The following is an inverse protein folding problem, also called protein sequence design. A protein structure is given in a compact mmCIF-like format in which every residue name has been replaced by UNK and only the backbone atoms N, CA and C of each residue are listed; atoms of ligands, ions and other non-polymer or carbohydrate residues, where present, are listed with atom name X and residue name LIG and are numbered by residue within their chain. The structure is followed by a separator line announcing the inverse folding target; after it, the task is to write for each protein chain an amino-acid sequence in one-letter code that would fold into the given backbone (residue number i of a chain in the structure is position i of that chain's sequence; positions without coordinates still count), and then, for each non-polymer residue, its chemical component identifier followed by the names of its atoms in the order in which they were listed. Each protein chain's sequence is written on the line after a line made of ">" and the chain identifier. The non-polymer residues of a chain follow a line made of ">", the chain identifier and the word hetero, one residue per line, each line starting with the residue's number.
data_IF_592637884827
#
_entry.id   IF_592637884827
#
_cell.length_a   1.000
_cell.length_b   1.000
_cell.length_c   1.000
_cell.angle_alpha   90.00
_cell.angle_beta   90.00
_cell.angle_gamma   90.00
#
_symmetry.space_group_name_H-M   'P 1'
#
loop_
_entity.id
_entity.type
_entity.pdbx_description
1 polymer ?
#
# COMPACT_ATOMS: atom_id res chain seq x y z
N UNK A 1 35.90 28.28 -43.38
CA UNK A 1 37.40 28.77 -42.77
C UNK A 1 36.99 29.91 -41.60
N UNK A 2 37.82 29.98 -40.50
CA UNK A 2 38.90 28.74 -40.26
C UNK A 2 38.64 28.38 -38.73
N UNK A 3 39.22 27.51 -38.31
CA UNK A 3 38.63 26.53 -37.28
C UNK A 3 39.90 26.75 -36.29
N UNK A 4 39.25 27.38 -34.49
CA UNK A 4 39.53 27.65 -33.77
C UNK A 4 40.35 26.24 -33.06
N UNK A 5 41.81 26.07 -32.77
CA UNK A 5 42.43 25.07 -31.87
C UNK A 5 42.49 25.62 -30.03
N UNK A 6 41.75 25.33 -29.54
CA UNK A 6 42.16 25.38 -27.91
C UNK A 6 40.89 24.83 -27.00
N UNK A 7 40.66 23.37 -26.89
CA UNK A 7 40.45 22.43 -26.09
C UNK A 7 41.51 22.09 -25.02
N UNK A 8 41.90 22.78 -23.85
CA UNK A 8 42.45 22.35 -23.26
C UNK A 8 41.45 21.41 -22.14
N UNK A 9 41.95 20.31 -22.10
CA UNK A 9 41.00 18.97 -21.12
C UNK A 9 41.88 19.38 -19.98
N UNK A 10 41.28 19.24 -18.14
CA UNK A 10 41.89 19.24 -17.37
C UNK A 10 42.02 17.62 -16.75
N UNK A 11 43.74 17.69 -16.96
CA UNK A 11 44.22 15.66 -16.61
C UNK A 11 43.73 15.76 -14.60
N UNK A 12 43.00 14.72 -14.81
CA UNK A 12 42.75 14.53 -13.60
C UNK A 12 43.88 13.50 -12.82
N UNK A 13 44.27 14.10 -11.79
CA UNK A 13 45.02 13.05 -11.33
C UNK A 13 44.62 12.29 -10.38
N UNK A 14 45.54 10.89 -10.06
CA UNK A 14 45.04 9.77 -9.51
C UNK A 14 44.53 9.69 -7.82
N UNK A 15 43.62 9.51 -7.39
CA UNK A 15 43.38 9.38 -5.93
C UNK A 15 43.90 8.68 -4.87
N UNK A 16 44.49 9.01 -4.02
CA UNK A 16 45.28 8.46 -2.97
C UNK A 16 44.01 7.28 -2.27
N UNK A 17 44.58 6.46 -1.76
CA UNK A 17 43.33 5.15 -1.17
C UNK A 17 43.64 5.67 0.32
N UNK A 18 42.50 5.80 1.10
CA UNK A 18 42.26 5.97 2.60
C UNK A 18 42.83 4.61 3.25
N UNK A 19 43.58 4.44 4.26
CA UNK A 19 43.75 3.83 5.03
C UNK A 19 43.04 2.99 6.04
N UNK A 20 42.50 1.76 5.79
CA UNK A 20 41.25 0.77 6.66
C UNK A 20 41.74 0.98 8.08
N UNK A 21 41.01 1.26 8.94
CA UNK A 21 41.00 1.32 10.39
C UNK A 21 39.81 0.22 11.06
N UNK A 22 40.53 -0.86 11.19
CA UNK A 22 39.78 -2.05 12.11
C UNK A 22 39.20 -1.91 12.94
N UNK A 23 38.00 -2.05 12.48
CA UNK A 23 36.75 -2.51 14.14
C UNK A 23 36.79 -3.23 14.57
N UNK A 24 37.71 -3.54 15.48
CA UNK A 24 38.25 -4.65 16.54
C UNK A 24 38.87 -4.42 17.65
N UNK A 25 38.69 -4.00 18.68
CA UNK A 25 39.55 -3.64 19.69
C UNK A 25 38.48 -2.67 20.91
N UNK A 26 37.19 -2.91 21.50
CA UNK A 26 36.74 -1.49 22.44
C UNK A 26 35.58 -2.69 22.77
N UNK A 27 36.02 -3.44 23.29
CA UNK A 27 35.17 -4.28 24.78
C UNK A 27 35.79 -4.96 25.74
N UNK A 28 36.67 -4.43 26.59
CA UNK A 28 36.82 -4.40 27.69
C UNK A 28 38.08 -3.65 28.65
N UNK A 29 36.47 -3.45 29.82
CA UNK A 29 37.12 -2.55 30.91
C UNK A 29 36.25 -1.35 31.10
N UNK A 30 35.05 -2.10 32.34
CA UNK A 30 34.81 -1.55 33.75
C UNK A 30 33.77 -2.37 34.48
N UNK A 31 34.49 -3.18 35.22
CA UNK A 31 33.77 -3.74 36.11
C UNK A 31 35.26 -3.53 37.52
N UNK A 32 34.50 -2.20 38.27
CA UNK A 32 35.41 -2.60 39.85
C UNK A 32 34.88 -0.90 40.47
N UNK A 33 34.08 -1.66 41.85
CA UNK A 33 33.63 -0.45 42.81
C UNK A 33 32.67 -0.38 43.42
N UNK A 34 32.12 -1.17 44.54
CA UNK A 34 32.70 -1.59 45.50
C UNK A 34 31.47 -0.40 46.46
N UNK A 35 31.23 -0.54 48.01
CA UNK A 35 30.88 -1.01 48.70
C UNK A 35 29.35 -0.55 49.34
N UNK A 36 28.88 -0.74 49.90
CA UNK A 36 28.96 -1.61 51.49
C UNK A 36 27.99 -0.62 52.58
N UNK A 37 27.37 -0.98 53.37
CA UNK A 37 26.96 -0.71 54.83
C UNK A 37 25.17 -0.09 54.45
N UNK A 38 24.11 -0.34 55.10
CA UNK A 38 24.48 -1.55 56.62
C UNK A 38 22.56 -1.86 56.77
N UNK A 39 22.59 -2.78 57.15
CA UNK A 39 22.10 -3.27 58.29
C UNK A 39 20.76 -3.21 59.08
N UNK A 40 19.67 -3.39 59.11
CA UNK A 40 18.67 -3.69 60.86
C UNK A 40 17.47 -4.17 60.75
N UNK A 41 16.72 -4.54 60.88
CA UNK A 41 15.95 -4.78 60.99
C UNK A 41 14.75 -6.08 61.18
N UNK A 42 15.29 -6.98 62.22
CA UNK A 42 14.44 -8.13 61.92
C UNK A 42 12.88 -7.87 62.80
N UNK A 43 11.56 -8.62 62.82
CA UNK A 43 10.79 -9.70 63.59
C UNK A 43 9.83 -10.19 62.69
N UNK A 44 9.81 -10.95 63.49
CA UNK A 44 9.26 -12.39 63.46
C UNK A 44 7.43 -12.12 62.99
N UNK A 45 6.64 -13.35 62.25
CA UNK A 45 5.48 -12.90 62.63
C UNK A 45 5.18 -14.12 61.19
N UNK A 46 4.94 -15.46 61.97
CA UNK A 46 4.07 -16.59 61.54
C UNK A 46 2.63 -16.23 61.78
N UNK A 47 2.09 -16.70 60.46
CA UNK A 47 0.43 -17.64 60.50
C UNK A 47 0.28 -17.73 59.01
N UNK A 48 0.27 -18.99 59.05
CA UNK A 48 -0.10 -19.68 57.43
C UNK A 48 -2.20 -19.47 57.82
N UNK A 49 -2.13 -19.37 55.91
CA UNK A 49 -3.12 -20.06 55.40
C UNK A 49 -3.61 -19.54 53.87
N UNK A 50 -3.64 -20.58 53.35
CA UNK A 50 -4.56 -20.95 52.09
C UNK A 50 -4.15 -19.95 50.72
N UNK A 51 -3.42 -20.52 50.24
CA UNK A 51 -3.57 -20.35 48.60
C UNK A 51 -5.17 -19.91 47.95
N UNK A 52 -4.84 -18.71 47.40
CA UNK A 52 -5.88 -18.74 46.69
C UNK A 52 -5.54 -18.20 45.34
N UNK A 53 -4.84 -19.33 44.22
CA UNK A 53 -4.71 -18.78 42.74
C UNK A 53 -5.62 -18.35 42.28
N UNK A 54 -5.70 -16.81 42.30
CA UNK A 54 -6.36 -16.47 41.28
C UNK A 54 -5.60 -16.55 39.99
N UNK A 55 -5.94 -17.37 39.05
CA UNK A 55 -5.80 -17.64 37.95
C UNK A 55 -6.97 -16.12 36.83
N UNK A 56 -5.88 -14.87 37.38
CA UNK A 56 -6.37 -13.79 36.22
C UNK A 56 -6.21 -14.76 35.04
N UNK A 57 -7.38 -15.24 34.46
CA UNK A 57 -7.48 -15.35 32.91
C UNK A 57 -7.60 -14.34 32.30
N UNK A 58 -6.72 -13.94 31.46
CA UNK A 58 -6.73 -12.92 30.62
C UNK A 58 -7.39 -13.44 29.31
N UNK A 59 -8.50 -12.89 29.59
CA UNK A 59 -9.17 -13.56 27.93
C UNK A 59 -8.56 -12.24 27.39
N UNK A 60 -7.54 -12.97 26.32
CA UNK A 60 -7.05 -12.64 25.46
C UNK A 60 -7.78 -12.53 24.35
N UNK A 61 -9.02 -11.57 24.37
CA UNK A 61 -9.75 -11.12 22.79
C UNK A 61 -8.52 -11.30 21.95
N UNK A 62 -7.74 -12.71 21.45
CA UNK A 62 -7.05 -12.81 20.46
C UNK A 62 -8.24 -12.38 19.46
N UNK A 63 -7.51 -10.56 19.03
CA UNK A 63 -7.68 -9.51 17.63
C UNK A 63 -7.59 -10.73 16.82
N UNK A 64 -8.24 -10.51 15.61
CA UNK A 64 -8.18 -11.61 14.50
C UNK A 64 -7.30 -10.63 13.26
N UNK A 65 -5.87 -10.75 13.80
CA UNK A 65 -4.78 -9.82 12.78
C UNK A 65 -4.86 -10.26 11.32
N UNK A 66 -5.93 -11.03 10.88
CA UNK A 66 -6.07 -12.36 9.76
C UNK A 66 -7.13 -11.97 8.80
N UNK A 67 -7.35 -11.37 7.45
CA UNK A 67 -8.50 -11.57 6.64
C UNK A 67 -8.51 -12.35 6.03
N UNK A 68 -9.81 -12.95 5.60
CA UNK A 68 -10.36 -14.30 4.87
C UNK A 68 -10.31 -13.81 3.03
N UNK A 69 -9.49 -15.15 2.74
CA UNK A 69 -9.39 -14.73 1.63
C UNK A 69 -10.05 -15.02 0.14
N UNK A 70 -11.53 -15.57 0.94
CA UNK A 70 -13.09 -15.91 0.23
C UNK A 70 -13.38 -15.14 0.90
N UNK A 71 -14.52 -14.25 -0.03
CA UNK A 71 -15.62 -13.71 0.33
C UNK A 71 -16.71 -13.09 -0.64
N UNK A 72 -17.62 -12.20 -0.25
CA UNK A 72 -18.51 -11.15 -1.28
C UNK A 72 -17.35 -10.21 -2.22
N UNK A 73 -16.38 -9.43 -1.69
CA UNK A 73 -15.71 -8.88 -1.90
C UNK A 73 -14.44 -9.41 -2.14
N UNK A 74 -13.12 -9.23 -2.85
CA UNK A 74 -11.37 -9.28 -2.53
C UNK A 74 -11.22 -8.44 -1.18
N UNK A 75 -10.24 -8.72 -0.48
CA UNK A 75 -9.61 -7.95 0.50
C UNK A 75 -8.92 -6.99 -0.09
N UNK A 76 -8.80 -5.87 0.88
CA UNK A 76 -7.85 -5.23 -0.06
C UNK A 76 -8.43 -4.05 -0.65
N UNK A 77 -9.65 -4.17 -0.98
CA UNK A 77 -10.14 -3.07 -1.76
C UNK A 77 -10.66 -2.09 -0.32
N UNK A 78 -11.65 -2.59 0.24
CA UNK A 78 -12.20 -1.28 1.34
C UNK A 78 -12.05 -2.01 2.52
N UNK A 79 -10.93 -3.01 2.69
CA UNK A 79 -10.76 -3.48 4.34
C UNK A 79 -9.91 -1.97 4.63
N UNK A 80 -9.64 -2.26 5.87
CA UNK A 80 -8.70 -0.70 6.93
C UNK A 80 -7.39 -0.86 6.26
N UNK A 81 -6.73 0.64 5.95
CA UNK A 81 -5.89 0.14 5.23
C UNK A 81 -4.27 -0.24 6.18
N UNK A 82 -3.78 -0.83 5.65
CA UNK A 82 -2.29 -1.08 6.30
C UNK A 82 -1.51 -0.77 6.02
N UNK A 83 -0.51 -0.53 7.00
CA UNK A 83 0.50 0.27 7.06
C UNK A 83 1.87 0.30 5.83
N UNK A 84 2.06 -1.11 4.96
CA UNK A 84 2.61 -1.35 3.94
C UNK A 84 1.93 -1.99 3.00
N UNK A 85 2.59 -1.34 1.79
CA UNK A 85 2.11 -2.26 0.55
C UNK A 85 3.30 -3.11 -0.19
N UNK A 86 3.06 -3.95 -1.02
CA UNK A 86 3.55 -4.39 -1.98
C UNK A 86 2.79 -4.73 -3.04
N UNK A 87 3.22 -3.92 -4.08
CA UNK A 87 2.46 -4.04 -5.27
C UNK A 87 3.23 -4.41 -6.29
N UNK A 88 2.24 -5.80 -7.33
CA UNK A 88 3.03 -5.81 -8.47
C UNK A 88 2.53 -6.30 -9.33
N UNK A 89 2.89 -5.88 -10.87
CA UNK A 89 2.32 -6.10 -12.21
C UNK A 89 3.19 -7.57 -12.82
N UNK A 90 2.40 -8.28 -13.45
CA UNK A 90 2.87 -9.52 -13.75
C UNK A 90 2.66 -9.23 -15.28
N UNK A 91 3.32 -10.01 -16.25
CA UNK A 91 2.51 -10.35 -17.54
C UNK A 91 3.41 -12.16 -18.10
N UNK A 92 2.12 -12.59 -18.57
CA UNK A 92 2.18 -13.96 -18.70
C UNK A 92 3.32 -14.48 -19.68
N UNK A 93 3.67 -15.20 -19.44
CA UNK A 93 4.70 -16.02 -20.79
C UNK A 93 4.00 -17.38 -21.31
N UNK A 94 3.16 -17.45 -20.71
CA UNK A 94 1.99 -18.81 -21.24
C UNK A 94 1.09 -18.32 -22.44
N UNK A 95 0.34 -18.52 -23.60
CA UNK A 95 -1.03 -18.80 -23.49
C UNK A 95 -1.77 -19.74 -23.66
N UNK A 96 -1.27 -20.93 -23.01
CA UNK A 96 -1.93 -21.95 -23.02
C UNK A 96 -3.12 -21.46 -21.48
N UNK A 97 -4.23 -21.66 -22.30
CA UNK A 97 -5.19 -21.59 -20.98
C UNK A 97 -5.73 -22.15 -19.98
N UNK A 98 -5.58 -23.45 -19.94
CA UNK A 98 -5.17 -24.66 -18.96
C UNK A 98 -4.34 -24.51 -17.56
N UNK A 99 -2.47 -23.49 -18.17
CA UNK A 99 -1.69 -23.78 -17.40
C UNK A 99 -1.92 -21.94 -16.62
N UNK A 100 -2.61 -21.60 -17.53
CA UNK A 100 -3.88 -20.25 -16.85
C UNK A 100 -4.52 -20.11 -15.56
N UNK A 101 -5.24 -21.42 -16.11
CA UNK A 101 -6.40 -22.00 -15.10
C UNK A 101 -5.36 -22.29 -13.67
N UNK A 102 -4.69 -23.60 -14.13
CA UNK A 102 -3.88 -23.70 -13.35
C UNK A 102 -3.19 -22.68 -12.35
N UNK A 103 -2.50 -21.77 -12.67
CA UNK A 103 -1.89 -20.85 -11.71
C UNK A 103 -2.46 -19.99 -11.24
N UNK A 104 -4.05 -19.89 -11.74
CA UNK A 104 -4.87 -19.09 -10.64
C UNK A 104 -5.45 -19.55 -9.21
N UNK A 105 -5.57 -21.04 -9.51
CA UNK A 105 -5.95 -22.19 -8.77
C UNK A 105 -4.73 -22.39 -7.39
N UNK A 106 -3.74 -22.25 -7.72
CA UNK A 106 -2.43 -22.69 -7.09
C UNK A 106 -2.16 -20.54 -6.06
N UNK A 107 -3.01 -19.76 -6.93
CA UNK A 107 -2.75 -18.98 -6.21
C UNK A 107 -3.40 -18.24 -5.42
N UNK A 108 -5.16 -18.64 -5.71
CA UNK A 108 -5.61 -18.44 -4.67
C UNK A 108 -5.74 -19.33 -3.51
N UNK A 109 -5.30 -20.57 -3.73
CA UNK A 109 -4.92 -21.78 -2.30
C UNK A 109 -3.82 -21.29 -1.76
N UNK A 110 -2.72 -20.80 -2.37
CA UNK A 110 -1.51 -20.15 -1.68
C UNK A 110 -1.80 -18.57 -0.90
N UNK A 111 -3.07 -17.80 -1.55
CA UNK A 111 -3.33 -16.43 -0.89
C UNK A 111 -4.35 -17.20 0.32
N UNK A 112 -5.20 -17.63 0.32
CA UNK A 112 -6.01 -18.08 1.28
C UNK A 112 -5.00 -18.85 2.56
N UNK A 113 -3.78 -19.37 2.39
CA UNK A 113 -3.03 -19.64 3.36
C UNK A 113 -2.25 -18.62 3.62
N UNK A 114 -1.74 -17.29 3.13
CA UNK A 114 -0.77 -16.37 3.35
C UNK A 114 -1.81 -15.72 4.38
N UNK A 115 -3.17 -15.24 4.51
CA UNK A 115 -3.80 -14.18 4.25
C UNK A 115 -4.41 -14.63 5.70
N UNK A 116 -4.37 -16.44 6.15
CA UNK A 116 -4.03 -17.04 7.70
C UNK A 116 -2.70 -17.07 8.06
N UNK A 117 -1.46 -16.13 7.18
CA UNK A 117 -0.92 -16.55 8.35
C UNK A 117 -0.01 -17.92 8.52
N UNK A 118 -0.23 -18.65 7.26
CA UNK A 118 0.22 -20.11 7.08
C UNK A 118 1.48 -19.87 5.68
N UNK A 119 2.11 -20.87 6.01
CA UNK A 119 2.81 -21.12 4.99
C UNK A 119 2.02 -21.81 3.55
N UNK A 120 2.38 -21.92 2.78
CA UNK A 120 2.16 -22.22 1.63
C UNK A 120 2.33 -23.23 1.23
N UNK A 121 3.14 -24.29 2.01
CA UNK A 121 3.52 -25.51 1.57
C UNK A 121 4.48 -26.11 2.85
N UNK A 122 4.61 -27.45 2.94
CA UNK A 122 5.34 -28.23 3.63
C UNK A 122 6.43 -29.01 2.77
N UNK A 123 7.94 -28.52 3.39
CA UNK A 123 9.38 -29.45 2.64
C UNK A 123 8.84 -30.79 3.05
N UNK A 124 9.19 -31.24 2.15
CA UNK A 124 9.09 -32.83 2.20
C UNK A 124 10.20 -33.40 1.67
N UNK A 125 11.43 -32.78 1.07
CA UNK A 125 12.60 -33.13 0.68
C UNK A 125 14.06 -32.25 0.91
N UNK A 126 14.87 -32.72 1.86
CA UNK A 126 16.18 -31.65 1.97
C UNK A 126 16.86 -31.46 0.47
N UNK A 127 16.54 -32.31 -0.62
CA UNK A 127 17.06 -32.41 -1.43
C UNK A 127 16.41 -31.45 -3.31
N UNK A 128 15.09 -30.93 -2.67
CA UNK A 128 14.41 -30.15 -2.92
C UNK A 128 14.56 -28.63 -2.74
N UNK A 129 14.32 -28.07 -3.50
CA UNK A 129 14.09 -25.93 -3.32
C UNK A 129 12.65 -25.99 -2.16
N UNK A 130 12.74 -25.59 -1.10
CA UNK A 130 11.26 -25.16 0.14
C UNK A 130 10.45 -25.01 -0.35
N UNK A 131 9.28 -25.31 -0.31
CA UNK A 131 8.05 -25.38 -0.96
C UNK A 131 7.41 -23.73 -0.47
N UNK A 132 8.00 -23.40 0.72
CA UNK A 132 8.07 -22.10 1.18
C UNK A 132 9.14 -21.54 1.28
N UNK A 133 8.94 -19.51 0.82
CA UNK A 133 10.27 -19.34 1.36
C UNK A 133 10.46 -18.21 2.29
N UNK A 134 10.09 -18.41 3.50
CA UNK A 134 10.45 -18.75 4.80
C UNK A 134 10.02 -17.45 5.26
N UNK A 135 10.61 -16.07 5.12
CA UNK A 135 10.21 -15.25 5.68
C UNK A 135 9.52 -14.71 6.47
N UNK A 136 8.30 -14.73 6.38
CA UNK A 136 7.60 -14.71 7.45
C UNK A 136 6.97 -15.73 8.30
N UNK A 137 8.32 -17.15 8.90
CA UNK A 137 8.00 -17.77 9.74
C UNK A 137 8.11 -17.46 11.13
N UNK A 138 7.42 -18.04 11.79
CA UNK A 138 7.23 -17.32 13.20
C UNK A 138 6.47 -15.55 13.59
N UNK A 139 5.89 -15.36 12.75
CA UNK A 139 4.92 -13.74 12.04
C UNK A 139 3.65 -14.19 11.98
N UNK A 140 3.03 -13.13 12.90
CA UNK A 140 1.59 -13.66 12.73
C UNK A 140 0.86 -12.84 11.18
N UNK A 141 -0.01 -13.08 10.83
CA UNK A 141 -0.63 -12.60 9.66
C UNK A 141 -0.81 -11.20 9.62
N UNK A 142 0.00 -10.53 10.04
CA UNK A 142 -0.32 -9.25 10.27
C UNK A 142 -1.36 -8.34 9.10
N UNK A 143 -2.54 -8.71 9.06
CA UNK A 143 -3.50 -7.90 8.78
C UNK A 143 -3.50 -7.96 7.36
N UNK A 144 -2.79 -8.95 6.78
CA UNK A 144 -2.45 -9.37 5.38
C UNK A 144 -3.73 -8.92 4.11
N UNK A 145 -3.30 -8.94 3.21
CA UNK A 145 -5.04 -8.57 2.20
C UNK A 145 -3.34 -8.59 1.67
N UNK A 146 -5.05 -9.61 0.39
CA UNK A 146 -4.27 -10.16 -1.36
C UNK A 146 -5.42 -9.92 -2.37
N UNK A 147 -5.17 -8.86 -3.10
CA UNK A 147 -6.08 -8.35 -4.34
C UNK A 147 -5.34 -8.84 -5.62
N UNK A 148 -5.97 -9.23 -6.18
CA UNK A 148 -5.64 -9.94 -7.65
C UNK A 148 -6.45 -8.80 -8.68
N UNK A 149 -6.27 -8.36 -9.49
CA UNK A 149 -6.79 -7.40 -10.49
C UNK A 149 -6.11 -7.79 -12.46
N UNK A 150 -6.80 -7.73 -13.01
CA UNK A 150 -6.62 -8.39 -14.68
C UNK A 150 -6.48 -7.06 -15.18
N UNK A 151 -5.27 -6.97 -16.19
CA UNK A 151 -5.11 -5.63 -16.82
C UNK A 151 -5.77 -5.58 -18.20
N UNK A 152 -5.92 -4.53 -18.97
CA UNK A 152 -6.76 -4.70 -20.02
C UNK A 152 -5.47 -5.59 -21.40
N UNK A 153 -4.29 -6.10 -21.04
CA UNK A 153 -3.47 -7.06 -21.84
C UNK A 153 -3.82 -8.42 -21.88
N UNK A 154 -4.14 -8.74 -20.71
CA UNK A 154 -5.05 -9.72 -20.31
C UNK A 154 -6.14 -10.19 -21.18
N UNK A 155 -6.97 -9.16 -21.77
CA UNK A 155 -7.77 -9.53 -22.73
C UNK A 155 -7.44 -9.06 -24.11
N UNK A 156 -6.99 -7.87 -24.42
CA UNK A 156 -6.13 -7.96 -25.69
C UNK A 156 -5.15 -7.25 -25.92
N UNK A 157 -4.15 -7.07 -26.47
CA UNK A 157 -2.93 -6.39 -26.70
C UNK A 157 -3.05 -4.85 -26.94
N UNK A 158 -1.98 -4.24 -27.34
CA UNK A 158 -2.19 -2.84 -27.67
C UNK A 158 -2.35 -2.73 -29.58
N UNK A 159 -2.46 -3.62 -29.97
CA UNK A 159 -3.20 -3.35 -31.64
C UNK A 159 -4.36 -4.86 -31.47
N UNK A 160 -5.45 -4.64 -29.90
CA UNK A 160 -6.59 -5.18 -30.00
C UNK A 160 -6.82 -7.00 -30.39
N UNK A 161 -5.47 -7.36 -30.00
CA UNK A 161 -5.79 -9.54 -30.73
C UNK A 161 -5.91 -9.45 -29.60
N UNK A 162 -6.66 -11.05 -29.42
CA UNK A 162 -6.71 -11.90 -28.52
C UNK A 162 -5.38 -12.41 -27.78
N UNK A 163 -4.80 -12.55 -27.17
CA UNK A 163 -3.95 -13.20 -26.85
C UNK A 163 -3.92 -14.43 -26.38
N UNK A 164 -5.11 -14.99 -25.32
CA UNK A 164 -5.62 -15.56 -24.48
C UNK A 164 -6.84 -16.53 -24.54
N UNK A 165 -7.59 -16.21 -25.93
CA UNK A 165 -9.13 -16.20 -25.43
C UNK A 165 -10.09 -15.81 -24.71
N UNK A 166 -9.32 -14.25 -24.58
CA UNK A 166 -10.44 -14.05 -23.28
C UNK A 166 -11.14 -12.28 -23.86
N UNK A 167 -10.69 -11.85 -25.24
CA UNK A 167 -11.12 -10.81 -25.90
C UNK A 167 -12.75 -10.32 -25.40
N UNK A 168 -14.10 -11.74 -25.59
CA UNK A 168 -14.77 -11.57 -25.38
C UNK A 168 -15.65 -11.41 -24.41
N UNK A 169 -14.81 -11.29 -23.53
CA UNK A 169 -14.42 -10.91 -21.72
C UNK A 169 -14.22 -9.65 -21.16
N UNK A 170 -13.92 -8.87 -21.53
CA UNK A 170 -13.40 -7.47 -21.82
C UNK A 170 -14.43 -6.87 -21.20
N UNK A 171 -13.92 -6.59 -20.00
CA UNK A 171 -15.21 -5.10 -19.18
C UNK A 171 -14.95 -3.88 -20.23
N UNK A 172 -16.12 -3.58 -20.48
CA UNK A 172 -16.40 -2.27 -21.45
C UNK A 172 -15.62 -1.26 -20.80
N UNK A 173 -15.86 -0.77 -19.39
CA UNK A 173 -15.19 0.42 -18.43
C UNK A 173 -13.71 0.12 -18.52
N UNK A 174 -12.93 -0.94 -18.32
CA UNK A 174 -11.43 -1.47 -18.53
C UNK A 174 -11.38 -0.80 -19.60
N UNK A 175 -11.38 0.62 -20.28
CA UNK A 175 -10.57 1.05 -20.92
C UNK A 175 -8.86 1.55 -20.66
N UNK A 176 -7.89 1.90 -21.72
CA UNK A 176 -7.14 2.39 -21.74
C UNK A 176 -7.30 4.36 -21.17
N UNK A 177 -6.63 4.57 -19.85
CA UNK A 177 -6.45 5.80 -19.14
C UNK A 177 -5.86 7.02 -20.04
N UNK A 178 -6.59 7.90 -20.97
CA UNK A 178 -6.34 8.97 -21.96
C UNK A 178 -4.73 9.21 -20.58
N UNK A 179 -3.70 10.24 -21.72
CA UNK A 179 -2.50 11.28 -21.20
C UNK A 179 -3.35 12.06 -20.49
N UNK A 180 -2.82 12.50 -19.17
CA UNK A 180 -3.65 13.53 -18.37
C UNK A 180 -2.05 14.45 -18.31
N UNK A 181 -3.04 15.94 -18.06
CA UNK A 181 -1.89 17.35 -18.20
C UNK A 181 -0.87 16.71 -16.85
N UNK A 182 0.35 16.48 -17.39
CA UNK A 182 1.69 16.55 -16.33
C UNK A 182 2.08 15.36 -15.83
N UNK A 183 1.42 14.16 -16.79
CA UNK A 183 1.73 12.55 -16.63
C UNK A 183 3.55 12.77 -17.02
N UNK A 184 3.87 11.97 -16.76
CA UNK A 184 5.42 11.72 -17.24
C UNK A 184 5.40 9.96 -17.11
N UNK A 185 4.66 9.32 -17.65
CA UNK A 185 4.59 7.86 -17.35
C UNK A 185 5.80 7.33 -18.09
N UNK A 186 6.00 6.23 -17.18
CA UNK A 186 7.39 5.39 -17.80
C UNK A 186 6.69 4.09 -18.42
N UNK A 187 7.26 3.97 -19.92
CA UNK A 187 6.57 2.38 -20.20
C UNK A 187 6.88 1.58 -19.35
N UNK A 188 8.21 1.33 -18.63
CA UNK A 188 8.69 0.13 -17.89
C UNK A 188 8.03 -0.40 -16.97
N UNK A 189 7.38 1.28 -16.17
CA UNK A 189 6.53 0.52 -14.93
C UNK A 189 5.05 1.26 -15.21
N UNK A 190 4.87 0.72 -16.15
CA UNK A 190 3.47 0.73 -16.76
C UNK A 190 2.19 -0.05 -17.31
N UNK A 191 1.08 -0.74 -16.99
CA UNK A 191 0.38 -1.96 -17.09
C UNK A 191 1.33 -3.47 -16.52
N UNK A 192 0.28 -4.16 -17.20
CA UNK A 192 0.71 -5.54 -17.02
C UNK A 192 -0.14 -6.46 -17.21
N UNK A 193 -0.36 -7.78 -17.21
CA UNK A 193 -1.32 -8.44 -17.60
C UNK A 193 -2.26 -8.85 -16.19
N UNK A 194 -1.51 -9.01 -14.97
CA UNK A 194 -1.87 -9.45 -14.01
C UNK A 194 -1.11 -8.12 -13.15
N UNK A 195 -1.92 -7.77 -11.90
CA UNK A 195 -1.60 -7.41 -10.70
C UNK A 195 -1.79 -7.94 -9.74
N UNK A 196 -1.01 -7.88 -8.34
CA UNK A 196 -0.90 -7.79 -7.02
C UNK A 196 -0.79 -7.04 -6.11
N UNK A 197 -1.73 -6.92 -4.92
CA UNK A 197 -1.38 -5.89 -3.85
C UNK A 197 -1.51 -7.10 -3.00
N UNK A 198 0.01 -6.69 -2.18
CA UNK A 198 -0.47 -7.27 -0.64
C UNK A 198 -0.33 -6.22 0.25
N UNK A 199 -1.01 -5.88 0.91
CA UNK A 199 -0.81 -4.81 1.84
C UNK A 199 -0.95 -5.44 3.47
N UNK A 200 -0.15 -5.52 4.49
CA UNK A 200 0.08 -6.04 5.69
C UNK A 200 0.50 -4.47 6.68
N UNK A 201 0.43 -4.89 8.48
CA UNK A 201 1.11 -4.36 9.16
C UNK A 201 2.36 -4.36 9.33
N UNK A 202 2.98 -5.38 8.73
CA UNK A 202 4.48 -5.98 8.68
C UNK A 202 4.79 -5.96 6.98
N UNK A 203 6.00 -5.30 7.00
CA UNK A 203 6.50 -5.33 5.53
C UNK A 203 6.84 -6.60 4.87
N UNK A 204 7.66 -7.24 6.13
CA UNK A 204 7.90 -8.80 5.70
C UNK A 204 7.42 -9.80 5.47
N UNK A 205 5.84 -9.57 5.91
CA UNK A 205 5.00 -10.52 5.64
C UNK A 205 3.56 -10.02 4.25
N UNK A 206 4.12 -8.81 3.78
CA UNK A 206 3.52 -8.40 2.47
C UNK A 206 4.78 -8.60 1.69
N UNK A 207 6.27 -8.98 2.07
CA UNK A 207 7.08 -9.49 1.40
C UNK A 207 6.87 -10.30 0.57
N UNK A 208 6.83 -11.77 1.88
CA UNK A 208 7.14 -13.00 1.92
C UNK A 208 5.42 -13.63 0.81
N UNK A 209 4.61 -12.87 0.68
CA UNK A 209 3.47 -12.73 0.31
C UNK A 209 3.75 -13.33 -1.56
N UNK A 210 3.78 -11.53 -1.96
CA UNK A 210 4.48 -11.20 -3.14
C UNK A 210 5.24 -12.33 -3.54
N UNK A 211 6.16 -12.68 -2.81
CA UNK A 211 7.79 -13.83 -3.32
C UNK A 211 7.26 -15.03 -3.58
N UNK A 212 6.00 -15.53 -2.78
CA UNK A 212 5.77 -16.92 -2.74
C UNK A 212 4.79 -17.13 -3.93
N UNK A 213 4.02 -15.94 -4.44
CA UNK A 213 3.08 -16.12 -5.46
C UNK A 213 3.75 -15.41 -7.01
N UNK A 214 5.11 -15.15 -6.82
CA UNK A 214 5.96 -15.14 -7.98
C UNK A 214 6.56 -16.13 -8.22
N UNK A 215 7.39 -16.60 -7.28
CA UNK A 215 7.63 -18.12 -7.52
C UNK A 215 6.55 -18.87 -7.93
N UNK A 216 5.78 -19.21 -7.38
CA UNK A 216 4.27 -20.15 -7.52
C UNK A 216 4.42 -20.14 -9.19
N UNK A 217 4.25 -18.93 -10.01
CA UNK A 217 4.20 -18.02 -11.65
C UNK A 217 5.63 -18.90 -11.95
N UNK A 218 6.34 -19.26 -11.47
CA UNK A 218 7.63 -19.07 -12.15
C UNK A 218 7.48 -20.56 -13.59
N UNK A 219 7.75 -19.78 -14.71
CA UNK A 219 8.02 -20.34 -15.81
C UNK A 219 6.39 -19.87 -16.68
N UNK A 220 5.42 -19.66 -16.11
CA UNK A 220 4.20 -19.08 -16.39
C UNK A 220 3.85 -17.37 -16.62
N UNK A 221 4.29 -17.07 -15.53
CA UNK A 221 4.55 -15.67 -15.93
C UNK A 221 5.95 -14.34 -15.10
N UNK A 222 6.05 -13.44 -15.94
CA UNK A 222 7.16 -12.92 -14.84
C UNK A 222 6.74 -11.22 -14.52
N UNK A 223 7.56 -10.76 -13.64
CA UNK A 223 7.00 -9.57 -13.17
C UNK A 223 7.91 -8.28 -14.24
N UNK A 224 6.82 -7.65 -14.04
CA UNK A 224 6.85 -6.47 -15.35
C UNK A 224 7.88 -5.51 -14.70
N UNK A 225 6.67 -4.96 -13.37
CA UNK A 225 7.42 -3.73 -12.61
C UNK A 225 6.92 -4.33 -11.30
N UNK A 226 7.29 -3.61 -9.85
CA UNK A 226 6.84 -3.65 -8.80
C UNK A 226 7.26 -2.88 -8.10
N UNK A 227 6.45 -2.01 -7.21
CA UNK A 227 6.23 -0.98 -5.96
C UNK A 227 6.17 -1.74 -4.49
N UNK A 228 7.03 -1.04 -4.18
CA UNK A 228 6.71 -1.13 -2.42
C UNK A 228 6.34 0.43 -1.79
N UNK A 229 5.82 -0.09 -0.78
CA UNK A 229 5.54 1.89 -0.25
C UNK A 229 5.02 1.08 1.47
N UNK A 230 4.93 2.06 2.30
CA UNK A 230 5.02 2.48 3.39
C UNK A 230 4.29 3.71 4.24
N UNK A 231 3.62 4.06 5.07
CA UNK A 231 2.83 4.41 5.82
C UNK A 231 0.98 4.70 5.15
N UNK A 232 0.48 5.21 5.55
CA UNK A 232 -1.04 5.21 5.13
C UNK A 232 -0.76 7.02 4.49
N UNK A 233 -1.84 7.36 3.27
CA UNK A 233 -1.93 8.18 2.84
C UNK A 233 -3.25 8.22 2.69
N UNK A 234 -4.32 6.96 3.27
CA UNK A 234 -6.00 7.13 3.29
C UNK A 234 -6.26 6.37 4.81
N UNK A 235 -7.33 6.81 4.51
CA UNK A 235 -8.12 5.66 5.62
C UNK A 235 -9.42 5.77 4.82
N UNK A 236 -9.85 3.96 5.28
CA UNK A 236 -11.35 3.03 4.40
C UNK A 236 -12.09 3.01 5.92
N UNK A 237 -11.89 3.49 6.79
CA UNK A 237 -13.07 3.29 8.46
C UNK A 237 -12.60 4.53 8.74
N UNK A 238 -14.13 4.73 9.49
CA UNK A 238 -13.92 5.96 10.74
C UNK A 238 -13.46 5.60 12.13
N UNK A 239 -12.87 4.35 12.19
CA UNK A 239 -11.83 3.96 13.04
C UNK A 239 -10.37 4.57 13.40
N UNK A 240 -10.15 4.29 11.79
CA UNK A 240 -8.75 5.02 11.72
C UNK A 240 -8.56 6.45 11.42
N UNK A 241 -7.51 6.98 12.83
CA UNK A 241 -7.37 8.50 12.18
C UNK A 241 -6.68 9.01 10.70
N UNK A 242 -7.01 9.93 10.10
CA UNK A 242 -6.53 10.44 9.26
C UNK A 242 -4.95 10.81 8.58
N UNK A 243 -4.62 10.13 8.09
CA UNK A 243 -2.97 10.13 7.82
C UNK A 243 -2.77 11.36 7.21
N UNK A 244 -1.25 11.65 6.87
CA UNK A 244 -0.73 12.46 6.33
C UNK A 244 0.71 11.93 5.28
N UNK A 245 0.22 12.94 4.23
CA UNK A 245 1.23 12.75 2.98
C UNK A 245 2.17 13.06 3.49
N UNK A 246 3.09 12.53 2.48
CA UNK A 246 4.76 13.17 2.43
C UNK A 246 5.02 15.03 2.41
N UNK A 247 3.86 15.40 1.87
CA UNK A 247 3.47 17.05 2.40
C UNK A 247 3.50 17.88 3.61
N UNK A 248 2.53 16.66 4.42
CA UNK A 248 2.86 16.97 5.51
C UNK A 248 0.78 16.94 6.18
N UNK A 249 0.13 17.08 5.02
CA UNK A 249 -1.64 17.59 5.00
C UNK A 249 -2.07 16.27 5.38
N UNK A 250 -2.84 16.25 5.84
CA UNK A 250 -3.73 15.14 6.38
C UNK A 250 -4.25 14.60 4.84
N UNK A 251 -4.60 13.63 4.30
CA UNK A 251 -5.11 12.70 3.21
C UNK A 251 -5.90 11.81 3.51
N UNK A 252 -6.93 12.06 2.58
CA UNK A 252 -7.80 10.93 2.76
C UNK A 252 -9.01 11.17 3.57
N UNK A 253 -9.28 12.42 4.01
CA UNK A 253 -10.44 12.53 5.10
C UNK A 253 -11.78 12.74 4.46
N UNK A 254 -12.08 12.78 3.22
CA UNK A 254 -13.40 12.75 2.63
C UNK A 254 -13.07 11.15 1.59
N UNK A 255 -12.31 10.01 2.17
CA UNK A 255 -12.76 8.88 1.61
C UNK A 255 -13.47 8.36 1.69
N UNK A 256 -14.10 7.27 1.03
CA UNK A 256 -14.83 6.24 1.17
C UNK A 256 -14.78 5.64 2.21
N UNK A 257 -15.86 5.03 3.44
CA UNK A 257 -15.75 4.57 4.39
C UNK A 257 -16.45 2.64 4.19
N UNK A 258 -15.78 2.02 4.99
CA UNK A 258 -16.53 0.84 5.00
C UNK A 258 -17.84 0.71 5.80
N UNK A 259 -17.77 2.01 6.66
CA UNK A 259 -19.20 2.06 7.55
C UNK A 259 -20.13 2.54 6.39
N UNK A 260 -20.14 3.08 5.53
CA UNK A 260 -20.56 3.58 3.79
C UNK A 260 -21.11 2.85 3.05
N UNK A 261 -21.92 1.47 3.44
CA UNK A 261 -22.14 0.29 2.18
C UNK A 261 -22.80 0.84 1.08
N UNK A 262 -24.38 1.39 0.96
CA UNK A 262 -24.31 2.28 -0.16
C UNK A 262 -23.28 3.11 -0.79
N UNK A 263 -23.07 3.94 -0.23
CA UNK A 263 -21.73 4.33 -0.87
C UNK A 263 -20.73 3.64 -1.73
N UNK A 264 -20.23 2.58 -0.94
CA UNK A 264 -19.11 1.46 -1.69
C UNK A 264 -20.26 1.17 -2.89
N UNK A 265 -21.53 0.94 -2.40
CA UNK A 265 -21.55 -0.12 -3.47
C UNK A 265 -22.26 0.76 -4.72
N UNK A 266 -22.56 2.12 -4.77
CA UNK A 266 -22.60 3.02 -5.77
C UNK A 266 -21.41 3.35 -6.38
N UNK A 267 -20.01 3.48 -5.90
CA UNK A 267 -18.88 3.98 -6.25
C UNK A 267 -17.53 2.79 -6.65
N UNK A 268 -17.35 1.79 -6.00
CA UNK A 268 -16.74 1.02 -5.68
C UNK A 268 -17.05 -0.38 -6.04
N UNK A 269 -18.12 -1.09 -6.20
CA UNK A 269 -18.55 -2.55 -6.38
C UNK A 269 -19.18 -2.39 -8.08
N UNK A 270 -18.74 -3.57 -9.14
CA UNK A 270 -19.40 -3.13 -10.01
C UNK A 270 -20.79 -4.34 -9.92
N UNK A 271 -21.85 -4.12 -10.21
CA UNK A 271 -23.41 -4.97 -10.36
C UNK A 271 -23.77 -4.46 -11.56
N UNK A 272 -24.67 -5.39 -11.99
CA UNK A 272 -25.64 -5.06 -12.75
C UNK A 272 -26.96 -3.96 -13.12
N UNK A 273 -26.90 -3.40 -11.89
CA UNK A 273 -27.78 -2.10 -11.34
C UNK A 273 -26.70 -0.91 -11.47
N UNK A 274 -25.20 -1.12 -11.94
CA UNK A 274 -24.29 0.14 -12.00
C UNK A 274 -23.61 0.38 -13.22
N UNK A 275 -23.47 -0.73 -14.03
CA UNK A 275 -22.69 -1.28 -14.50
C UNK A 275 -23.46 -1.77 -15.56
N UNK A 276 -24.06 -1.45 -16.72
CA UNK A 276 -25.39 -2.30 -17.38
C UNK A 276 -24.47 -3.08 -18.10
N UNK A 277 -23.42 -2.83 -18.70
CA UNK A 277 -22.55 -4.03 -19.82
C UNK A 277 -21.36 -3.97 -18.95
N UNK A 278 -21.24 -4.22 -17.97
CA UNK A 278 -20.16 -5.19 -17.26
C UNK A 278 -20.26 -6.50 -17.35
N UNK A 279 -19.55 -7.86 -17.54
CA UNK A 279 -19.66 -9.10 -17.89
C UNK A 279 -19.78 -9.39 -16.34
N UNK A 280 -21.20 -10.71 -16.74
CA UNK A 280 -21.46 -11.33 -15.19
C UNK A 280 -20.32 -11.40 -14.20
N UNK A 281 -19.00 -11.75 -14.62
CA UNK A 281 -17.92 -12.34 -13.75
C UNK A 281 -17.09 -11.05 -12.68
N UNK A 282 -17.88 -9.84 -13.88
CA UNK A 282 -17.00 -8.71 -12.51
C UNK A 282 -18.19 -8.21 -11.71
N UNK A 283 -18.83 -8.89 -11.07
CA UNK A 283 -20.00 -9.06 -10.29
C UNK A 283 -19.98 -8.76 -8.71
N UNK A 284 -19.96 -7.65 -8.39
CA UNK A 284 -18.88 -7.61 -6.69
C UNK A 284 -17.64 -7.44 -6.70
N UNK A 285 -17.10 -7.29 -8.06
CA UNK A 285 -15.49 -6.71 -8.15
C UNK A 285 -15.42 -5.32 -8.53
N UNK A 286 -14.27 -4.84 -8.96
CA UNK A 286 -14.02 -2.97 -8.87
C UNK A 286 -12.98 -2.92 -9.57
N UNK A 287 -13.16 -1.77 -10.24
CA UNK A 287 -11.92 -1.44 -10.90
C UNK A 287 -10.38 -0.91 -10.41
N UNK A 288 -9.69 -0.64 -10.66
CA UNK A 288 -8.54 -0.67 -10.18
C UNK A 288 -7.51 0.39 -10.88
N UNK A 289 -6.95 1.92 -10.67
CA UNK A 289 -6.27 2.79 -11.51
C UNK A 289 -5.18 2.74 -10.24
N UNK A 290 -3.40 2.06 -10.37
CA UNK A 290 -2.48 2.42 -9.56
C UNK A 290 -1.81 3.60 -10.32
N UNK A 291 -1.48 4.29 -9.80
CA UNK A 291 -0.59 5.32 -9.74
C UNK A 291 0.54 5.92 -8.64
N UNK A 292 1.71 5.82 -9.64
CA UNK A 292 2.89 6.46 -8.14
C UNK A 292 3.09 7.67 -8.77
N UNK A 293 2.83 8.70 -7.89
CA UNK A 293 2.84 10.29 -8.23
C UNK A 293 4.56 10.29 -7.40
N UNK A 294 5.60 11.38 -8.39
CA UNK A 294 6.43 11.64 -8.09
C UNK A 294 6.26 12.99 -7.17
N UNK A 295 6.80 13.36 -6.12
CA UNK A 295 6.14 14.19 -5.22
C UNK A 295 7.64 15.14 -5.16
N UNK A 296 7.47 16.55 -5.44
CA UNK A 296 8.72 17.63 -5.63
C UNK A 296 9.03 18.01 -4.33
N UNK A 297 9.79 17.31 -3.42
CA UNK A 297 9.44 17.43 -1.82
C UNK A 297 10.72 18.91 -1.46
N UNK A 298 11.77 19.01 -2.41
CA UNK A 298 12.64 19.99 -1.79
C UNK A 298 12.10 21.75 -2.54
N UNK A 299 11.02 21.38 -3.19
CA UNK A 299 10.28 22.40 -4.06
C UNK A 299 9.51 22.86 -2.81
N UNK A 300 8.04 21.37 -2.28
CA UNK A 300 7.31 22.43 -1.63
C UNK A 300 7.58 22.45 -0.61
N UNK A 301 8.92 21.79 0.45
CA UNK A 301 9.55 22.72 1.45
C UNK A 301 10.01 24.10 1.37
N UNK A 302 10.11 24.63 0.20
CA UNK A 302 10.51 26.19 -0.09
C UNK A 302 9.03 26.85 -0.14
N UNK A 303 8.18 26.38 0.07
CA UNK A 303 6.96 27.05 -0.45
C UNK A 303 6.35 27.83 0.96
N UNK A 304 5.84 28.98 1.08
CA UNK A 304 5.26 28.91 1.57
C UNK A 304 4.34 28.58 2.54
N UNK A 305 4.03 28.17 3.68
CA UNK A 305 2.41 27.51 4.48
C UNK A 305 1.40 28.19 3.93
N UNK A 306 1.07 29.41 3.88
CA UNK A 306 0.32 29.96 3.20
C UNK A 306 -0.16 29.49 1.93
N UNK A 307 0.44 29.49 0.93
CA UNK A 307 0.38 28.68 0.07
C UNK A 307 0.40 27.37 -0.14
N UNK A 308 0.92 26.55 0.41
CA UNK A 308 1.12 25.04 0.67
C UNK A 308 -0.45 24.96 1.01
N UNK A 309 -1.11 25.57 1.89
CA UNK A 309 -2.78 25.72 2.71
C UNK A 309 -3.85 26.09 1.22
N UNK A 310 -3.17 27.34 0.42
CA UNK A 310 -3.95 27.20 -0.59
C UNK A 310 -3.82 26.28 -1.76
N UNK A 311 -2.76 25.62 -1.92
CA UNK A 311 -2.68 24.90 -2.96
C UNK A 311 -3.67 23.44 -2.46
N UNK A 312 -3.58 23.30 -1.45
CA UNK A 312 -4.43 21.84 -0.69
C UNK A 312 -5.46 22.48 -0.48
N UNK A 313 -6.66 23.42 -0.37
CA UNK A 313 -7.73 24.15 0.38
C UNK A 313 -7.81 23.76 1.77
N UNK A 314 -6.63 23.50 2.59
CA UNK A 314 -6.97 23.25 3.97
C UNK A 314 -5.85 23.65 4.85
N UNK A 315 -5.94 23.88 6.04
CA UNK A 315 -4.88 24.16 7.27
C UNK A 315 -3.96 22.85 7.07
N UNK A 316 -2.62 23.64 7.27
CA UNK A 316 -2.31 21.90 7.19
C UNK A 316 -1.78 21.38 8.90
N UNK A 317 -2.34 22.50 9.88
CA UNK A 317 -2.08 21.67 11.08
C UNK A 317 -3.47 20.70 11.83
N UNK A 318 -4.40 21.47 11.37
CA UNK A 318 -5.83 20.68 11.85
C UNK A 318 -6.31 20.13 10.50
N UNK A 319 -6.23 19.99 9.47
CA UNK A 319 -7.06 19.61 8.14
C UNK A 319 -7.95 20.16 7.53
N UNK A 320 -8.63 21.22 8.77
CA UNK A 320 -9.93 22.12 8.57
C UNK A 320 -9.99 22.83 6.54
N UNK A 321 -11.12 22.71 6.39
CA UNK A 321 -11.42 23.65 4.98
C UNK A 321 -10.80 25.09 5.38
N UNK A 322 -10.68 25.70 4.63
CA UNK A 322 -10.10 27.14 4.37
C UNK A 322 -11.19 28.09 4.42
N UNK A 323 -12.49 27.41 4.87
CA UNK A 323 -13.62 27.84 4.89
C UNK A 323 -14.16 28.14 6.35
N UNK A 324 -12.79 27.14 7.17
CA UNK A 324 -12.94 27.41 8.71
C UNK A 324 -13.79 26.19 9.17
N UNK A 325 -13.88 25.75 10.42
CA UNK A 325 -14.27 24.65 11.19
C UNK A 325 -13.61 23.61 11.42
N UNK A 326 -13.77 22.28 11.83
CA UNK A 326 -13.18 21.32 12.37
C UNK A 326 -12.45 20.56 10.76
N UNK A 327 -11.58 19.70 10.56
CA UNK A 327 -10.74 18.03 9.86
C UNK A 327 -12.34 17.83 8.98
N UNK A 328 -13.48 17.61 9.07
CA UNK A 328 -14.76 17.23 8.94
C UNK A 328 -15.67 18.59 8.41
N UNK A 329 -15.57 19.29 8.53
CA UNK A 329 -16.43 20.27 7.95
C UNK A 329 -16.74 20.16 6.93
N UNK A 330 -17.75 20.38 6.45
CA UNK A 330 -17.96 20.66 4.76
C UNK A 330 -17.54 21.74 4.53
N UNK A 331 -16.74 21.76 3.15
CA UNK A 331 -16.09 22.84 2.69
C UNK A 331 -17.02 24.05 2.42
N UNK A 332 -17.09 25.29 2.47
CA UNK A 332 -17.68 26.11 1.56
C UNK A 332 -17.28 26.87 0.43
N UNK A 333 -17.72 26.34 -0.54
CA UNK A 333 -16.72 27.02 -2.02
C UNK A 333 -17.02 28.29 -2.73
N UNK A 334 -18.35 28.77 -1.71
CA UNK A 334 -18.71 30.52 -1.93
C UNK A 334 -18.29 31.38 -1.22
N UNK A 335 -17.70 30.73 0.17
CA UNK A 335 -17.37 31.79 1.03
C UNK A 335 -15.85 32.40 0.54
N UNK A 336 -15.94 33.72 0.34
CA UNK A 336 -14.97 34.88 -0.08
C UNK A 336 -14.44 35.78 1.26
N UNK A 337 -13.34 35.92 1.34
CA UNK A 337 -12.28 36.47 1.41
C UNK A 337 -11.89 38.03 1.17
N UNK A 338 -11.32 38.67 1.70
CA UNK A 338 -10.85 40.26 0.78
C UNK A 338 -10.18 40.14 -0.67
N UNK A 339 -9.67 38.88 -0.80
CA UNK A 339 -8.84 38.31 -1.97
C UNK A 339 -9.54 37.24 -3.20
N UNK A 340 -10.77 36.84 -2.98
CA UNK A 340 -11.53 36.33 -3.63
C UNK A 340 -12.04 34.77 -2.48
N UNK A 341 -11.90 33.79 -3.56
CA UNK A 341 -12.70 32.91 -2.92
C UNK A 341 -11.40 32.73 -1.91
N UNK A 342 -12.37 31.71 -0.13
CA UNK A 342 -11.72 31.76 0.74
C UNK A 342 -10.56 30.35 0.64
N UNK A 343 -11.29 29.21 -0.30
CA UNK A 343 -10.72 27.95 -1.17
C UNK A 343 -10.81 28.63 -2.18
N UNK A 344 -9.09 28.25 -2.95
CA UNK A 344 -8.85 28.29 -4.12
C UNK A 344 -9.62 28.15 -5.25
N UNK A 345 -10.25 28.48 -6.21
CA UNK A 345 -10.72 27.49 -7.68
C UNK A 345 -9.98 26.25 -7.80
N UNK A 346 -8.77 26.91 -7.89
CA UNK A 346 -7.62 25.48 -8.56
C UNK A 346 -6.98 24.37 -7.23
N UNK A 347 -7.91 24.66 -5.83
CA UNK A 347 -7.11 24.33 -4.67
C UNK A 347 -7.44 22.13 -5.00
N UNK A 348 -6.74 21.82 -4.72
CA UNK A 348 -6.53 20.23 -4.72
C UNK A 348 -8.03 19.83 -4.09
N UNK A 349 -8.52 20.12 -2.85
CA UNK A 349 -10.01 19.88 -2.28
C UNK A 349 -11.23 20.38 -3.02
N UNK A 350 -11.06 20.93 -3.94
CA UNK A 350 -12.17 21.94 -4.65
C UNK A 350 -11.83 20.96 -5.87
N UNK A 351 -10.75 20.78 -6.62
CA UNK A 351 -11.16 20.36 -7.72
C UNK A 351 -11.43 18.68 -7.86
N UNK A 352 -11.13 18.14 -6.61
CA UNK A 352 -11.16 16.53 -6.06
C UNK A 352 -12.38 16.41 -5.94
N UNK A 353 -13.53 17.63 -5.20
CA UNK A 353 -14.96 17.08 -4.60
C UNK A 353 -15.68 16.98 -5.50
N UNK A 354 -16.87 15.59 -4.69
CA UNK A 354 -17.99 15.18 -5.48
C UNK A 354 -18.65 16.06 -6.87
N UNK A 355 -18.96 17.64 -5.81
CA UNK A 355 -20.09 18.71 -6.07
C UNK A 355 -19.34 19.35 -7.51
N UNK A 356 -18.08 18.57 -7.73
CA UNK A 356 -16.98 19.39 -9.33
C UNK A 356 -16.90 18.32 -9.83
N UNK A 357 -17.36 16.98 -9.61
CA UNK A 357 -17.29 15.80 -10.30
C UNK A 357 -18.40 15.23 -10.72
N UNK A 358 -19.86 15.80 -10.93
CA UNK A 358 -21.08 14.94 -10.92
C UNK A 358 -21.48 14.15 -10.19
N UNK A 359 -20.80 14.26 -8.61
CA UNK A 359 -21.29 13.61 -7.22
C UNK A 359 -20.32 12.05 -7.45
N UNK A 360 -19.31 12.26 -8.46
CA UNK A 360 -18.41 10.62 -8.29
C UNK A 360 -17.54 10.92 -7.73
N UNK A 361 -17.41 9.92 -6.81
CA UNK A 361 -16.37 9.24 -5.65
C UNK A 361 -15.81 7.96 -5.70
N UNK A 362 -14.45 8.17 -5.84
CA UNK A 362 -13.35 7.12 -6.13
C UNK A 362 -13.11 6.81 -4.17
N UNK A 363 -12.90 5.15 -4.39
CA UNK A 363 -12.07 4.97 -2.69
C UNK A 363 -10.61 4.56 -3.46
N UNK A 364 -9.96 5.26 -2.45
CA UNK A 364 -8.55 5.86 -2.20
C UNK A 364 -7.90 4.94 -1.79
N UNK A 365 -6.79 4.23 -1.59
CA UNK A 365 -5.78 3.49 -1.17
C UNK A 365 -4.64 3.44 -0.87
N UNK A 366 -3.59 4.16 -0.18
CA UNK A 366 -2.37 3.76 -0.41
C UNK A 366 -1.48 4.15 0.99
#
# INVERSE_FOLDING_TARGET
>A
MPTDPNHHTPEVAPDAKPAGTSRRGALGAALAGAGALGALGALAGCSSNSSAQTSASASSTTVKDSHSFYGEHQSGISTEVQDRMYFAALNLKTTDRDEIQSLFKEWSAAAAKLQAGELVGEDRSYEAPPKDTGEAMDLSAANLTLTFGLGRSFFVDDEGKDRFGFASKLPEALVRIPHMTGDALEAKRSNGDICIQACADDPQVAFHAIRNLIRIAGGRAVVAWNQQGFGRTSSTSTTQVTARNLFGFKDGTNNLKVESPNLLKKHVWTSSENSANSPAWMEGGSYLAARRIRMNIETWDRTRLREQEEIVGRTKVTGAPLSGGDEFTAPNFSEKGRSGPLIPADSHMRLMHPDQNDGVQILRRG
#
